data_IF_814264023362
#
_entry.id   IF_814264023362
#
_cell.length_a   1.000
_cell.length_b   1.000
_cell.length_c   1.000
_cell.angle_alpha   90.00
_cell.angle_beta   90.00
_cell.angle_gamma   90.00
#
_symmetry.space_group_name_H-M   'P 1'
#
loop_
_entity.id
_entity.type
_entity.pdbx_description
1 polymer ?
#
# COMPACT_ATOMS: atom_id res chain seq x y z
N UNK A 1 -12.68 6.43 -3.13
CA UNK A 1 -11.25 6.11 -3.38
C UNK A 1 -10.48 7.94 -2.89
N UNK A 2 -9.56 7.55 -1.96
CA UNK A 2 -8.77 8.80 -1.69
C UNK A 2 -8.20 9.41 -2.78
N UNK A 3 -8.06 10.86 -2.17
CA UNK A 3 -8.11 11.74 -3.53
C UNK A 3 -6.21 12.02 -3.69
N UNK A 4 -5.62 11.76 -2.80
CA UNK A 4 -3.90 11.35 -2.33
C UNK A 4 -3.34 9.79 -3.08
N UNK A 5 -2.63 10.13 -3.96
CA UNK A 5 -1.34 8.86 -3.94
C UNK A 5 -0.26 9.36 -4.29
N UNK A 6 1.05 8.42 -4.10
CA UNK A 6 2.04 8.42 -4.51
C UNK A 6 2.63 7.59 -5.45
N UNK A 7 3.27 8.24 -6.30
CA UNK A 7 3.62 7.89 -7.25
C UNK A 7 5.50 8.16 -7.66
N UNK A 8 6.15 6.69 -7.41
CA UNK A 8 7.50 6.99 -7.17
C UNK A 8 8.30 5.87 -8.39
N UNK A 9 9.71 6.09 -9.03
CA UNK A 9 10.19 5.41 -9.70
C UNK A 9 11.62 5.21 -9.37
N UNK A 10 11.60 4.26 -8.98
CA UNK A 10 13.18 4.12 -8.11
C UNK A 10 13.74 2.91 -9.46
N UNK A 11 15.11 3.68 -9.51
CA UNK A 11 15.92 3.01 -10.56
C UNK A 11 16.81 1.62 -9.54
N UNK A 12 16.95 1.05 -10.46
CA UNK A 12 17.92 -0.32 -10.06
C UNK A 12 19.81 0.20 -10.81
N UNK A 13 20.61 -0.17 -10.17
CA UNK A 13 22.19 0.15 -10.51
C UNK A 13 22.40 -0.53 -11.95
N UNK A 14 21.27 -1.12 -12.44
CA UNK A 14 21.67 -2.01 -13.40
C UNK A 14 20.93 -1.16 -14.80
N UNK A 15 21.38 -0.30 -15.77
CA UNK A 15 20.72 0.69 -16.72
C UNK A 15 19.25 0.29 -17.63
N UNK A 16 18.53 0.88 -17.50
CA UNK A 16 16.78 0.30 -17.83
C UNK A 16 16.28 -0.52 -16.74
N UNK A 17 16.76 -0.59 -15.52
CA UNK A 17 16.07 -1.23 -14.43
C UNK A 17 15.20 -0.43 -13.90
N UNK A 18 14.27 -0.59 -13.28
CA UNK A 18 13.47 0.00 -12.35
C UNK A 18 12.04 -0.37 -11.85
N UNK A 19 11.89 0.10 -10.76
CA UNK A 19 10.92 -0.30 -10.14
C UNK A 19 9.61 0.80 -10.25
N UNK A 20 8.41 1.18 -11.03
CA UNK A 20 7.69 1.93 -11.24
C UNK A 20 6.27 1.58 -10.16
N UNK A 21 5.79 2.50 -9.14
CA UNK A 21 5.00 2.28 -8.42
C UNK A 21 3.80 3.20 -7.73
N UNK A 22 2.82 3.02 -7.51
CA UNK A 22 1.66 3.50 -7.06
C UNK A 22 1.09 3.60 -5.85
N UNK A 23 0.89 3.49 -4.44
CA UNK A 23 0.33 3.71 -3.41
C UNK A 23 -0.85 4.64 -3.12
N UNK A 24 -1.98 3.80 -2.93
CA UNK A 24 -3.16 4.79 -2.52
C UNK A 24 -3.46 4.35 -0.96
N UNK A 25 -3.15 5.04 -0.23
CA UNK A 25 -3.28 4.64 1.30
C UNK A 25 -4.41 5.77 1.60
N UNK A 26 -5.03 4.91 2.91
CA UNK A 26 -6.49 5.58 3.31
C UNK A 26 -7.46 4.60 2.71
N UNK A 27 -7.61 3.85 2.54
CA UNK A 27 -8.44 2.98 1.29
C UNK A 27 -9.64 2.43 2.41
N UNK A 28 -10.91 3.06 2.49
CA UNK A 28 -11.50 2.05 3.70
C UNK A 28 -11.86 0.71 2.78
N UNK A 29 -11.24 -0.35 4.30
CA UNK A 29 -12.36 -1.67 3.87
C UNK A 29 -13.81 -1.91 4.29
N UNK A 30 -14.19 -2.46 3.62
CA UNK A 30 -15.75 -3.20 4.03
C UNK A 30 -15.83 -4.70 3.65
N UNK A 31 -15.93 -5.75 4.48
CA UNK A 31 -16.36 -7.15 4.19
C UNK A 31 -15.99 -8.04 4.97
N UNK A 32 -15.47 -9.58 5.09
CA UNK A 32 -15.13 -10.27 6.22
C UNK A 32 -14.21 -11.16 5.16
N UNK A 33 -13.73 -11.61 6.56
CA UNK A 33 -12.73 -12.79 6.03
C UNK A 33 -12.64 -14.40 6.87
N UNK A 34 -13.14 -15.45 6.05
CA UNK A 34 -12.95 -16.42 7.42
C UNK A 34 -11.78 -17.52 7.21
N UNK A 35 -11.47 -17.17 8.51
CA UNK A 35 -9.96 -18.05 8.51
C UNK A 35 -10.12 -19.06 9.83
N UNK A 36 -9.61 -20.33 9.70
CA UNK A 36 -9.91 -21.19 11.08
C UNK A 36 -10.86 -21.26 11.83
N UNK A 37 -11.94 -21.42 11.29
CA UNK A 37 -13.44 -21.15 11.89
C UNK A 37 -13.57 -19.54 12.59
N UNK A 38 -12.78 -18.89 12.40
CA UNK A 38 -12.78 -17.16 13.08
C UNK A 38 -13.45 -16.49 11.50
N UNK A 39 -14.23 -15.72 11.86
CA UNK A 39 -14.74 -14.43 11.37
C UNK A 39 -14.26 -13.17 11.68
N UNK A 40 -13.22 -12.59 10.58
CA UNK A 40 -12.56 -11.25 10.52
C UNK A 40 -13.73 -9.87 10.25
N UNK A 41 -14.38 -8.50 10.69
CA UNK A 41 -15.15 -8.32 9.87
C UNK A 41 -14.42 -7.05 9.77
N UNK A 42 -14.47 -5.96 8.75
CA UNK A 42 -13.68 -4.91 8.09
C UNK A 42 -15.25 -3.92 8.12
N UNK A 43 -14.99 -3.08 9.01
CA UNK A 43 -15.72 -1.67 8.83
C UNK A 43 -14.98 -0.92 8.51
N UNK A 44 -15.80 -0.01 7.42
CA UNK A 44 -14.90 1.51 6.53
C UNK A 44 -14.89 2.62 7.81
N UNK A 45 -15.60 2.24 9.02
CA UNK A 45 -15.22 3.08 10.57
C UNK A 45 -13.76 2.95 10.62
N UNK A 46 -12.92 2.03 11.16
CA UNK A 46 -11.71 1.86 11.58
C UNK A 46 -11.26 0.92 11.05
N UNK A 47 -11.42 0.24 9.71
CA UNK A 47 -10.14 -0.52 8.78
C UNK A 47 -10.42 0.11 7.57
N UNK A 48 -8.69 0.46 7.39
CA UNK A 48 -7.85 1.09 6.23
C UNK A 48 -7.60 -0.44 5.51
N UNK A 49 -7.10 0.22 4.10
CA UNK A 49 -6.46 -0.89 3.27
C UNK A 49 -5.46 0.03 2.57
N UNK A 50 -4.49 -0.41 1.81
CA UNK A 50 -3.76 0.33 0.74
C UNK A 50 -3.90 -0.45 -0.41
N UNK A 51 -3.99 0.10 -2.10
CA UNK A 51 -3.40 -0.23 -2.94
C UNK A 51 -2.14 0.44 -2.98
N UNK A 52 -1.06 -0.84 -3.45
CA UNK A 52 -0.01 -0.79 -4.03
C UNK A 52 0.62 -1.32 -5.22
N UNK A 53 0.45 -0.76 -6.52
CA UNK A 53 0.53 -1.39 -7.77
C UNK A 53 1.71 -0.75 -8.36
N UNK A 54 2.04 -1.96 -8.94
CA UNK A 54 4.08 -1.52 -9.43
C UNK A 54 3.99 -2.49 -10.98
N UNK A 55 4.54 -1.98 -11.67
CA UNK A 55 5.27 -2.32 -13.10
C UNK A 55 6.83 -1.83 -13.11
N UNK A 56 8.00 -2.53 -13.62
CA UNK A 56 8.94 -1.98 -13.50
C UNK A 56 9.45 -3.00 -14.76
N UNK A 57 10.86 -3.38 -14.54
CA UNK A 57 12.24 -4.03 -14.98
C UNK A 57 13.14 -4.91 -14.36
N UNK A 58 13.11 -5.07 -13.09
CA UNK A 58 13.33 -5.81 -11.86
C UNK A 58 14.58 -6.78 -12.41
N UNK A 59 15.42 -6.69 -11.57
CA UNK A 59 16.91 -7.28 -11.34
C UNK A 59 16.63 -8.99 -10.92
N UNK A 60 17.29 -9.36 -11.39
CA UNK A 60 17.10 -10.89 -10.79
C UNK A 60 17.17 -10.95 -9.33
N UNK A 61 18.34 -10.36 -8.48
CA UNK A 61 18.36 -10.29 -7.54
C UNK A 61 17.90 -8.83 -7.37
N UNK A 62 17.27 -8.55 -5.67
CA UNK A 62 17.18 -7.31 -5.58
C UNK A 62 16.80 -7.29 -3.56
N UNK A 63 16.81 -5.75 -3.26
CA UNK A 63 16.46 -6.13 -1.85
C UNK A 63 15.50 -4.60 -2.00
N UNK A 64 13.98 -4.74 -1.39
CA UNK A 64 13.14 -3.85 -1.24
C UNK A 64 12.86 -3.65 -0.12
N UNK A 65 12.95 -2.01 0.49
CA UNK A 65 12.28 -1.94 1.26
C UNK A 65 10.62 -1.83 1.36
N UNK A 66 9.63 -1.97 1.65
CA UNK A 66 7.97 -1.87 1.79
C UNK A 66 7.34 -1.60 3.04
N UNK A 67 6.66 -0.79 3.11
CA UNK A 67 6.15 -0.13 4.16
C UNK A 67 4.62 0.62 3.80
N UNK A 68 3.67 0.82 4.48
CA UNK A 68 2.78 1.70 4.37
C UNK A 68 1.96 1.92 5.70
N UNK A 69 1.51 2.71 6.35
CA UNK A 69 0.61 2.96 7.17
C UNK A 69 -0.66 3.56 6.90
N UNK A 70 -1.93 3.81 7.37
CA UNK A 70 -3.34 4.20 7.69
C UNK A 70 -4.06 4.32 8.72
N UNK A 71 -4.31 5.23 9.11
CA UNK A 71 -5.35 5.59 10.16
C UNK A 71 -6.21 6.87 10.23
N UNK A 72 -6.65 7.39 11.28
CA UNK A 72 -6.85 8.92 11.82
C UNK A 72 -6.09 9.71 12.87
N UNK A 73 -6.13 10.76 12.41
CA UNK A 73 -5.42 11.10 13.38
C UNK A 73 -6.91 12.59 14.13
N UNK A 74 -6.80 12.91 14.92
CA UNK A 74 -8.57 13.75 15.27
C UNK A 74 -9.19 13.89 14.59
N UNK A 75 -9.59 12.33 14.11
CA UNK A 75 -10.59 12.03 12.80
C UNK A 75 -10.64 12.27 11.56
N UNK A 76 -9.16 13.14 10.86
CA UNK A 76 -8.79 12.99 9.58
C UNK A 76 -7.92 11.95 9.41
N UNK A 77 -8.34 11.16 8.23
CA UNK A 77 -7.39 10.14 7.45
C UNK A 77 -6.07 10.56 7.49
N UNK A 78 -5.26 9.62 7.82
CA UNK A 78 -3.58 9.95 7.58
C UNK A 78 -3.14 8.71 7.58
N UNK A 79 -2.08 8.89 6.35
CA UNK A 79 -1.31 7.36 6.19
C UNK A 79 -0.04 8.04 5.65
N UNK A 80 1.04 6.87 6.00
CA UNK A 80 2.56 7.24 5.39
C UNK A 80 2.85 6.31 4.34
N UNK A 81 3.92 6.08 3.67
CA UNK A 81 5.30 5.53 3.05
C UNK A 81 6.18 4.81 3.32
N UNK A 82 6.68 3.94 4.02
CA UNK A 82 7.91 4.06 4.03
C UNK A 82 8.82 3.03 3.19
N UNK A 83 9.66 3.06 2.73
CA UNK A 83 10.58 2.18 1.53
C UNK A 83 10.02 3.06 0.13
#
# INVERSE_FOLDING_TARGET
EPEESMVIATPFDKPGHFYYNQKINCLRAKGEVTYDGRTYVFDPEDSFAVLDWGRGVWTYHNTWYWGSASGAVDGVPFGWNIG
#
